data_IF_358392999196
#
_entry.id   IF_358392999196
#
_cell.length_a   1.000
_cell.length_b   1.000
_cell.length_c   1.000
_cell.angle_alpha   90.00
_cell.angle_beta   90.00
_cell.angle_gamma   90.00
#
_symmetry.space_group_name_H-M   'P 1'
#
loop_
_entity.id
_entity.type
_entity.pdbx_description
1 polymer ?
#
# COMPACT_ATOMS: atom_id res chain seq x y z
N UNK A 1 -27.38 12.89 13.70
CA UNK A 1 -26.26 12.23 13.55
C UNK A 1 -24.87 12.89 13.50
N UNK A 2 -23.94 12.92 14.30
CA UNK A 2 -22.56 13.26 13.93
C UNK A 2 -21.79 12.90 14.19
N UNK A 3 -20.56 13.31 13.61
CA UNK A 3 -18.89 12.49 14.03
C UNK A 3 -18.69 11.09 13.60
N UNK A 4 -18.30 10.80 12.28
CA UNK A 4 -16.97 10.00 12.17
C UNK A 4 -16.64 10.63 10.79
N UNK A 5 -16.35 11.62 10.80
CA UNK A 5 -15.15 12.26 9.93
C UNK A 5 -13.67 12.82 10.74
N UNK A 6 -12.97 11.55 10.84
CA UNK A 6 -11.59 11.35 11.17
C UNK A 6 -10.91 12.42 9.78
N UNK A 7 -9.95 13.10 9.94
CA UNK A 7 -9.26 14.00 9.60
C UNK A 7 -8.45 13.41 8.81
N UNK A 8 -8.24 12.78 7.92
CA UNK A 8 -7.23 12.62 7.46
C UNK A 8 -5.59 13.41 7.91
N UNK A 9 -5.25 12.73 8.47
CA UNK A 9 -3.50 13.31 8.70
C UNK A 9 -3.03 14.23 7.68
N UNK A 10 -2.94 15.08 7.83
CA UNK A 10 -1.88 16.08 6.73
C UNK A 10 -0.70 15.48 5.83
N UNK A 11 -0.98 15.19 4.91
CA UNK A 11 0.03 14.49 4.06
C UNK A 11 1.91 14.92 4.39
N UNK A 12 1.74 16.26 4.83
CA UNK A 12 3.31 17.05 5.53
C UNK A 12 2.89 16.33 6.91
N UNK A 13 2.25 15.65 7.71
CA UNK A 13 2.54 15.25 8.68
C UNK A 13 2.97 13.87 8.93
N UNK A 14 2.46 13.21 7.73
CA UNK A 14 3.32 11.80 7.50
C UNK A 14 4.50 11.58 6.96
N UNK A 15 5.21 12.40 6.33
CA UNK A 15 6.10 12.39 5.27
C UNK A 15 7.61 13.20 6.46
N UNK A 16 6.47 13.77 7.43
CA UNK A 16 7.66 14.13 9.06
C UNK A 16 7.62 12.98 9.98
N UNK A 17 6.54 12.43 9.60
CA UNK A 17 6.37 11.36 11.05
C UNK A 17 8.06 9.83 10.50
N UNK A 18 7.78 9.98 9.23
CA UNK A 18 8.53 9.08 8.45
C UNK A 18 9.89 9.37 8.51
N UNK A 19 10.50 10.40 8.51
CA UNK A 19 11.60 11.21 8.67
C UNK A 19 11.98 11.03 10.24
N UNK A 20 11.19 11.56 10.84
CA UNK A 20 11.45 11.14 12.21
C UNK A 20 11.98 9.54 12.84
N UNK A 21 11.56 8.78 12.41
CA UNK A 21 11.23 7.24 12.11
C UNK A 21 12.56 6.76 12.16
N UNK A 22 12.72 7.21 10.80
CA UNK A 22 14.27 7.09 10.16
C UNK A 22 15.52 7.95 11.05
N UNK A 23 15.41 8.70 11.46
CA UNK A 23 16.29 9.56 12.71
C UNK A 23 16.30 9.08 14.00
N UNK A 24 15.23 8.40 14.75
CA UNK A 24 15.14 7.63 15.66
C UNK A 24 15.62 6.28 15.55
N UNK A 25 15.74 5.36 14.32
CA UNK A 25 16.15 4.11 14.31
C UNK A 25 17.42 4.23 13.92
N UNK A 26 18.12 4.95 13.04
CA UNK A 26 19.66 5.44 12.59
C UNK A 26 20.22 5.58 14.04
N UNK A 27 19.42 6.55 14.46
CA UNK A 27 20.55 7.16 15.77
C UNK A 27 20.34 6.06 16.24
N UNK A 28 19.63 5.13 17.06
CA UNK A 28 19.52 4.41 17.94
C UNK A 28 20.53 2.55 17.96
N UNK A 29 20.36 2.73 16.68
CA UNK A 29 21.06 1.57 16.00
C UNK A 29 22.49 1.83 15.89
N UNK A 30 23.35 2.73 15.57
CA UNK A 30 24.61 3.93 15.88
C UNK A 30 24.61 3.50 17.14
N UNK A 31 24.20 4.04 18.28
CA UNK A 31 24.19 3.73 19.83
C UNK A 31 24.47 3.01 20.22
N UNK A 32 23.51 1.87 19.59
CA UNK A 32 24.21 0.09 20.07
C UNK A 32 25.09 -0.76 19.63
N UNK A 33 25.75 -0.09 18.83
CA UNK A 33 27.16 -0.10 17.98
C UNK A 33 27.02 -1.11 16.57
N UNK A 34 25.83 -1.01 16.28
CA UNK A 34 25.51 -1.72 15.07
C UNK A 34 26.73 -0.89 13.92
N UNK A 35 26.92 -1.68 13.07
CA UNK A 35 28.17 -1.45 12.08
C UNK A 35 26.93 -0.70 10.93
N UNK A 36 25.93 -1.58 10.41
CA UNK A 36 25.55 -1.06 9.32
C UNK A 36 23.67 -1.08 9.64
N UNK A 37 22.85 -0.16 9.23
CA UNK A 37 21.29 -0.63 9.85
C UNK A 37 20.80 0.31 8.44
N UNK A 38 19.24 -0.16 7.89
CA UNK A 38 18.66 0.29 7.29
C UNK A 38 17.48 0.08 7.72
N UNK A 39 15.87 1.08 7.20
CA UNK A 39 14.95 0.90 7.36
C UNK A 39 14.10 0.94 6.27
N UNK A 40 13.22 0.15 6.26
CA UNK A 40 12.11 0.66 5.02
C UNK A 40 10.63 0.91 5.90
N UNK A 41 9.62 1.55 5.14
CA UNK A 41 8.34 1.26 5.86
C UNK A 41 7.78 2.55 4.38
N UNK A 42 6.43 2.30 4.73
CA UNK A 42 4.94 2.84 4.49
C UNK A 42 3.79 3.05 5.22
N UNK A 43 3.40 4.01 4.75
CA UNK A 43 1.75 4.66 5.51
C UNK A 43 1.00 4.74 3.94
N UNK A 44 -0.20 3.54 4.44
CA UNK A 44 -1.12 3.57 3.06
C UNK A 44 -2.45 3.93 3.54
N UNK A 45 -3.44 4.94 2.87
CA UNK A 45 -4.65 4.84 3.46
C UNK A 45 -5.11 4.26 2.15
N UNK A 46 -6.36 3.92 2.32
CA UNK A 46 -7.22 3.36 0.59
C UNK A 46 -9.19 3.60 1.51
N UNK A 47 -9.94 3.78 -0.11
CA UNK A 47 -11.07 3.20 -0.03
C UNK A 47 -11.16 2.19 -1.39
N UNK A 48 -12.17 0.91 -0.46
CA UNK A 48 -12.54 0.04 -1.01
C UNK A 48 -14.11 -0.09 -0.63
N UNK A 49 -14.66 -0.12 -2.41
CA UNK A 49 -16.22 -0.56 -2.03
C UNK A 49 -16.65 -1.39 -3.12
N UNK A 50 -17.41 -2.25 -2.60
CA UNK A 50 -17.73 -3.51 -3.12
C UNK A 50 -19.36 -3.18 -3.36
N UNK A 51 -20.40 -3.45 -4.51
CA UNK A 51 -21.74 -3.89 -4.63
C UNK A 51 -21.35 -5.30 -5.28
N UNK A 52 -22.87 -5.68 -5.07
CA UNK A 52 -23.40 -6.64 -5.64
C UNK A 52 -24.99 -7.05 -5.55
N UNK A 53 -25.54 -7.32 -7.17
CA UNK A 53 -26.36 -7.02 -7.85
C UNK A 53 -27.05 -5.90 -7.13
N UNK A 54 -26.28 -4.87 -7.29
CA UNK A 54 -26.99 -3.89 -7.62
C UNK A 54 -27.20 -3.17 -6.04
N UNK A 55 -26.44 -3.86 -4.98
CA UNK A 55 -26.70 -3.08 -3.55
C UNK A 55 -25.12 -3.27 -3.03
N UNK A 56 -25.60 -2.13 -2.02
CA UNK A 56 -24.21 -2.02 -1.53
C UNK A 56 -23.97 -3.26 -0.53
N UNK A 57 -22.28 -3.89 -0.44
CA UNK A 57 -22.23 -4.67 0.41
C UNK A 57 -20.93 -4.43 1.77
N UNK A 58 -19.93 -3.92 1.07
CA UNK A 58 -18.64 -3.24 1.86
C UNK A 58 -18.54 -1.87 1.35
N UNK A 59 -18.10 -1.40 2.38
CA UNK A 59 -17.61 0.14 2.59
C UNK A 59 -16.15 -0.64 3.54
N UNK A 60 -14.80 0.05 3.25
CA UNK A 60 -13.40 -0.78 3.58
C UNK A 60 -12.64 0.41 3.81
N UNK A 61 -12.11 1.06 4.92
CA UNK A 61 -11.54 2.40 4.66
C UNK A 61 -9.91 1.17 5.52
N UNK A 62 -8.55 1.35 4.51
CA UNK A 62 -7.53 1.15 4.69
C UNK A 62 -6.88 2.34 5.68
N UNK A 63 -6.02 2.05 6.68
CA UNK A 63 -5.02 2.49 7.29
C UNK A 63 -3.94 1.48 7.52
N UNK A 64 -2.65 1.36 7.12
CA UNK A 64 -1.77 0.80 7.20
C UNK A 64 -0.54 1.57 7.22
N UNK A 65 0.16 0.93 8.55
CA UNK A 65 1.58 1.66 8.74
C UNK A 65 2.32 0.22 8.72
N UNK A 66 3.47 0.24 8.01
CA UNK A 66 4.50 -0.79 8.49
C UNK A 66 5.89 -0.33 8.33
N UNK A 67 6.72 -0.82 9.08
CA UNK A 67 8.43 -0.24 9.63
C UNK A 67 9.28 -1.63 9.74
N UNK A 68 10.27 -1.71 8.66
CA UNK A 68 10.91 -2.70 8.84
C UNK A 68 12.44 -2.22 9.11
N UNK A 69 13.10 -2.55 10.30
CA UNK A 69 14.69 -2.10 11.04
C UNK A 69 15.72 -3.50 10.45
N UNK A 70 16.49 -4.07 10.25
CA UNK A 70 17.43 -4.58 9.67
C UNK A 70 18.88 -3.65 10.11
N UNK A 71 19.71 -4.21 11.00
CA UNK A 71 20.95 -3.90 12.05
C UNK A 71 21.67 -4.84 11.47
N UNK A 72 23.31 -4.50 11.17
CA UNK A 72 24.61 -5.82 10.76
C UNK A 72 25.39 -5.19 12.19
N UNK A 73 25.55 -6.57 12.36
CA UNK A 73 26.98 -6.47 13.43
C UNK A 73 28.05 -7.10 13.10
N UNK A 74 28.92 -6.12 11.89
CA UNK A 74 29.82 -6.81 11.24
C UNK A 74 28.96 -7.62 9.52
N UNK A 75 28.84 -8.59 9.62
CA UNK A 75 27.97 -9.94 8.50
C UNK A 75 26.91 -10.38 8.93
N UNK A 76 26.57 -10.12 10.08
CA UNK A 76 25.45 -11.10 11.46
C UNK A 76 24.26 -9.99 11.11
N UNK A 77 23.74 -10.44 10.58
CA UNK A 77 22.24 -9.62 10.42
C UNK A 77 20.93 -9.76 11.36
N UNK A 78 20.14 -8.98 11.63
CA UNK A 78 19.14 -9.30 12.89
C UNK A 78 17.83 -8.48 12.30
N UNK A 79 16.64 -8.64 12.03
CA UNK A 79 15.86 -7.69 11.49
C UNK A 79 14.50 -7.87 11.86
N UNK A 80 13.84 -6.57 12.53
CA UNK A 80 12.59 -6.80 12.74
C UNK A 80 11.33 -5.47 12.70
N UNK A 81 10.44 -5.77 12.90
CA UNK A 81 8.91 -5.00 12.11
C UNK A 81 8.29 -4.33 13.01
N UNK A 82 7.26 -3.51 12.78
CA UNK A 82 6.19 -2.77 13.62
C UNK A 82 5.56 -2.03 12.31
N UNK A 83 4.26 -1.66 13.28
CA UNK A 83 3.30 -0.92 13.08
C UNK A 83 3.15 0.22 13.93
N UNK A 84 3.53 0.54 14.87
CA UNK A 84 3.59 1.15 15.63
C UNK A 84 5.04 2.36 15.56
N UNK A 85 4.41 3.57 15.37
CA UNK A 85 5.46 4.81 14.94
C UNK A 85 6.13 5.80 16.45
N UNK A 86 5.67 5.30 17.65
CA UNK A 86 5.82 6.13 18.54
C UNK A 86 7.68 5.61 19.16
N UNK A 87 8.48 6.38 19.50
CA UNK A 87 9.43 6.65 19.85
C UNK A 87 9.79 5.23 20.99
N UNK A 88 8.81 5.32 21.61
CA UNK A 88 9.20 3.44 22.38
C UNK A 88 8.87 2.31 21.80
N UNK A 89 8.32 2.43 20.59
CA UNK A 89 8.37 1.19 20.04
C UNK A 89 9.06 1.08 18.90
N UNK A 90 9.91 2.22 18.22
CA UNK A 90 10.70 2.12 17.25
C UNK A 90 12.44 1.94 17.84
N UNK A 91 12.58 2.36 19.09
CA UNK A 91 13.76 1.85 20.07
C UNK A 91 13.27 0.57 20.43
N UNK A 92 12.74 0.05 20.69
CA UNK A 92 11.87 -1.47 21.10
C UNK A 92 12.50 -2.28 20.12
N UNK A 93 11.76 -1.97 18.47
CA UNK A 93 12.61 -2.73 17.43
C UNK A 93 13.95 -2.82 16.82
N UNK A 94 14.40 -1.61 17.55
CA UNK A 94 16.30 -1.61 17.38
C UNK A 94 16.47 -2.87 18.28
N UNK A 95 16.55 -2.66 19.58
CA UNK A 95 16.87 -3.35 20.49
C UNK A 95 16.54 -4.85 20.11
N UNK A 96 15.22 -5.05 19.53
CA UNK A 96 15.28 -7.03 18.88
C UNK A 96 16.10 -7.26 17.93
N UNK A 97 15.85 -6.26 16.81
CA UNK A 97 16.83 -6.55 15.60
C UNK A 97 18.30 -6.64 16.25
N UNK A 98 18.86 -5.83 16.99
CA UNK A 98 20.14 -5.84 17.78
C UNK A 98 20.45 -7.26 18.35
N UNK A 99 19.65 -7.67 19.20
CA UNK A 99 19.54 -8.48 20.22
C UNK A 99 19.85 -9.92 18.98
N UNK A 100 19.01 -10.08 17.86
CA UNK A 100 18.57 -11.26 16.67
C UNK A 100 20.34 -11.09 16.36
N UNK A 101 20.62 -10.10 15.75
CA UNK A 101 21.91 -9.91 14.95
C UNK A 101 22.93 -10.09 15.62
N UNK A 102 23.28 -10.60 16.74
CA UNK A 102 24.60 -10.88 18.26
C UNK A 102 24.18 -12.25 18.19
N UNK A 103 23.73 -12.98 17.84
CA UNK A 103 23.13 -14.49 17.86
C UNK A 103 23.24 -15.15 16.36
N UNK A 104 23.18 -14.35 15.17
CA UNK A 104 23.37 -14.90 13.83
C UNK A 104 24.57 -15.52 13.43
N UNK A 105 24.87 -16.01 13.19
CA UNK A 105 26.12 -16.41 12.60
C UNK A 105 26.32 -15.21 11.12
N UNK A 106 28.08 -15.02 11.10
CA UNK A 106 28.15 -13.81 9.88
C UNK A 106 28.15 -14.61 8.57
N UNK A 107 27.29 -13.57 7.86
CA UNK A 107 27.61 -14.20 6.11
C UNK A 107 28.09 -13.07 5.50
N UNK A 108 29.40 -13.43 4.47
CA UNK A 108 30.09 -12.13 4.03
C UNK A 108 29.20 -12.09 2.78
N UNK A 109 27.91 -12.38 2.10
CA UNK A 109 27.54 -11.76 1.45
C UNK A 109 25.87 -10.94 1.90
N UNK A 110 26.29 -10.30 3.07
CA UNK A 110 25.10 -10.03 4.30
C UNK A 110 25.63 -8.29 4.45
N UNK A 111 24.93 -7.33 4.03
CA UNK A 111 25.30 -6.49 4.10
C UNK A 111 24.44 -5.26 3.38
N UNK A 112 24.58 -3.85 3.87
CA UNK A 112 24.13 -2.68 2.81
C UNK A 112 24.47 -2.74 1.27
N UNK A 113 23.98 -2.49 0.64
CA UNK A 113 24.29 -2.02 -0.97
C UNK A 113 25.56 -0.92 -0.61
N UNK A 114 27.00 -0.86 -2.01
CA UNK A 114 27.41 0.15 -1.39
C UNK A 114 27.20 1.46 -1.82
N UNK A 115 27.26 2.94 -0.77
CA UNK A 115 27.44 3.82 -0.27
C UNK A 115 27.23 4.35 -2.14
N UNK A 116 28.24 4.18 -2.95
CA UNK A 116 28.57 4.58 -4.45
C UNK A 116 27.41 4.00 -5.24
N UNK A 117 26.35 2.87 -4.97
CA UNK A 117 25.55 2.51 -6.23
C UNK A 117 23.98 3.07 -5.28
N UNK A 118 24.34 3.80 -4.06
CA UNK A 118 22.89 4.49 -3.88
C UNK A 118 22.27 5.61 -5.32
N UNK A 119 21.17 5.46 -5.29
CA UNK A 119 20.05 6.22 -5.85
C UNK A 119 20.35 7.80 -5.49
N UNK A 120 21.27 8.58 -5.50
CA UNK A 120 22.10 9.86 -5.11
C UNK A 120 20.99 11.14 -6.17
N UNK A 121 20.81 10.66 -7.60
CA UNK A 121 20.03 11.25 -8.81
C UNK A 121 18.32 10.55 -8.48
N UNK A 122 17.26 11.50 -7.83
CA UNK A 122 15.83 11.00 -8.08
C UNK A 122 15.10 11.97 -9.02
N UNK A 123 14.62 11.40 -10.16
CA UNK A 123 13.96 12.31 -11.06
C UNK A 123 12.58 11.80 -10.41
N UNK A 124 11.92 12.89 -10.83
CA UNK A 124 10.50 13.23 -10.23
C UNK A 124 9.77 12.40 -12.06
N UNK A 125 8.83 11.58 -10.82
CA UNK A 125 8.03 10.15 -11.48
C UNK A 125 7.13 10.26 -11.51
N UNK A 126 6.04 11.40 -10.98
CA UNK A 126 4.70 11.60 -11.11
C UNK A 126 3.86 10.73 -10.78
N UNK A 127 3.71 9.82 -9.78
CA UNK A 127 3.43 8.43 -9.74
C UNK A 127 1.61 8.81 -8.29
N UNK A 128 1.97 9.84 -7.79
CA UNK A 128 0.88 10.52 -7.05
C UNK A 128 0.01 11.67 -7.93
N UNK A 129 -0.96 10.46 -8.44
CA UNK A 129 -2.52 11.18 -8.87
C UNK A 129 -4.18 10.89 -8.06
N UNK A 130 -4.35 11.74 -6.34
CA UNK A 130 -4.96 11.60 -6.30
C UNK A 130 -6.13 11.23 -6.66
N UNK A 131 -7.19 10.73 -6.18
CA UNK A 131 -8.74 10.46 -6.41
C UNK A 131 -9.66 11.01 -5.50
N UNK A 132 -10.36 12.10 -5.31
CA UNK A 132 -10.86 12.77 -4.70
C UNK A 132 -12.81 11.95 -4.97
N UNK A 133 -12.77 10.75 -5.15
CA UNK A 133 -13.87 10.21 -4.92
C UNK A 133 -14.30 10.05 -3.29
N UNK A 134 -15.67 9.79 -2.99
CA UNK A 134 -16.05 9.55 -1.57
C UNK A 134 -16.46 7.71 -2.11
N UNK A 135 -17.55 7.68 -0.64
CA UNK A 135 -17.61 6.14 -0.85
C UNK A 135 -19.19 6.06 -1.50
N UNK A 136 -19.60 7.17 -1.80
CA UNK A 136 -21.46 7.32 -2.40
C UNK A 136 -20.96 7.10 -3.75
N UNK A 137 -20.12 8.49 -4.48
CA UNK A 137 -19.61 8.29 -6.10
C UNK A 137 -19.28 6.74 -6.28
N UNK A 138 -18.10 6.07 -5.15
CA UNK A 138 -17.47 4.80 -5.32
C UNK A 138 -18.85 3.65 -5.66
N UNK A 139 -19.82 3.77 -4.85
CA UNK A 139 -20.62 3.27 -4.72
C UNK A 139 -21.63 2.98 -6.28
N UNK A 140 -21.92 4.44 -6.52
CA UNK A 140 -22.63 4.50 -7.84
C UNK A 140 -21.94 3.77 -9.20
N UNK A 141 -20.41 4.37 -8.82
CA UNK A 141 -19.40 4.03 -10.31
C UNK A 141 -19.53 2.09 -10.28
N UNK A 142 -19.18 1.40 -9.03
CA UNK A 142 -19.29 0.11 -8.75
C UNK A 142 -20.86 -0.50 -9.28
N UNK A 143 -21.45 0.31 -9.30
CA UNK A 143 -23.15 -0.21 -9.59
C UNK A 143 -23.25 0.02 -11.08
N UNK A 144 -23.16 1.42 -11.68
CA UNK A 144 -22.86 1.32 -13.18
C UNK A 144 -22.18 -0.18 -13.85
N UNK A 145 -20.88 -0.33 -13.54
CA UNK A 145 -19.39 -1.52 -13.51
C UNK A 145 -20.35 -2.39 -13.61
N UNK A 146 -21.41 -2.99 -12.52
CA UNK A 146 -21.62 -3.95 -12.27
C UNK A 146 -22.67 -4.57 -13.31
N UNK A 147 -23.87 -3.16 -13.44
CA UNK A 147 -24.92 -3.66 -14.38
C UNK A 147 -24.81 -3.35 -15.96
N UNK A 148 -23.76 -2.66 -15.86
CA UNK A 148 -23.28 -3.00 -17.79
C UNK A 148 -22.66 -4.05 -18.06
N UNK A 149 -22.33 -4.43 -17.32
CA UNK A 149 -21.52 -5.85 -17.52
C UNK A 149 -22.98 -7.18 -17.86
N UNK A 150 -23.83 -6.97 -16.58
CA UNK A 150 -25.16 -7.90 -16.53
C UNK A 150 -25.42 -7.94 -17.74
N UNK A 151 -25.88 -6.26 -18.28
CA UNK A 151 -26.79 -5.59 -19.16
C UNK A 151 -26.21 -6.55 -20.87
N UNK A 152 -25.19 -7.16 -20.95
CA UNK A 152 -24.69 -7.64 -22.25
C UNK A 152 -25.13 -8.77 -22.97
N UNK A 153 -25.62 -9.59 -21.86
CA UNK A 153 -25.98 -11.15 -21.93
C UNK A 153 -27.04 -11.42 -21.36
N UNK A 154 -28.01 -12.18 -21.69
CA UNK A 154 -29.28 -12.62 -20.87
C UNK A 154 -28.43 -13.99 -20.27
N UNK A 155 -27.54 -15.03 -20.91
CA UNK A 155 -26.91 -16.19 -20.43
C UNK A 155 -26.13 -15.55 -18.70
N UNK A 156 -25.90 -14.11 -18.45
CA UNK A 156 -25.21 -13.60 -17.39
C UNK A 156 -26.15 -13.90 -16.42
N UNK A 157 -26.08 -14.44 -15.45
CA UNK A 157 -27.46 -14.90 -14.87
C UNK A 157 -27.02 -14.37 -12.86
N UNK A 158 -26.05 -14.27 -12.82
CA UNK A 158 -25.31 -13.76 -11.57
C UNK A 158 -24.08 -12.74 -11.87
N UNK A 159 -23.66 -12.56 -10.34
CA UNK A 159 -22.63 -11.52 -10.21
C UNK A 159 -21.87 -11.83 -8.95
N UNK A 160 -20.28 -11.60 -8.74
CA UNK A 160 -19.54 -12.13 -7.71
C UNK A 160 -19.41 -10.37 -7.32
N UNK A 161 -20.14 -9.47 -8.05
CA UNK A 161 -19.96 -8.02 -7.46
C UNK A 161 -19.25 -6.96 -8.79
N UNK A 162 -19.04 -5.88 -8.21
CA UNK A 162 -18.02 -4.44 -8.66
C UNK A 162 -17.38 -4.24 -7.50
N UNK A 163 -16.25 -3.77 -7.85
CA UNK A 163 -15.41 -3.59 -6.62
C UNK A 163 -14.76 -2.39 -7.27
N UNK A 164 -14.58 -1.13 -6.37
CA UNK A 164 -13.93 0.03 -6.81
C UNK A 164 -12.97 0.23 -5.61
N UNK A 165 -11.70 0.67 -5.86
CA UNK A 165 -10.48 0.44 -4.98
C UNK A 165 -9.49 2.38 -5.11
N UNK A 166 -9.39 2.85 -4.31
CA UNK A 166 -8.52 3.77 -4.41
C UNK A 166 -7.55 3.83 -3.26
N UNK A 167 -6.31 4.21 -3.54
CA UNK A 167 -5.51 4.50 -2.12
C UNK A 167 -4.42 5.43 -2.51
N UNK A 168 -3.54 5.68 -1.81
CA UNK A 168 -2.61 6.55 -1.66
C UNK A 168 -1.73 6.08 -0.83
N UNK A 169 -0.41 6.25 -0.53
CA UNK A 169 0.55 5.60 0.53
C UNK A 169 2.48 6.40 0.16
N UNK A 170 2.74 6.54 1.07
CA UNK A 170 4.30 7.60 0.88
C UNK A 170 5.08 6.10 1.68
N UNK A 171 6.22 6.14 1.08
CA UNK A 171 6.95 4.96 0.83
C UNK A 171 8.15 5.91 1.66
N UNK A 172 9.05 5.44 2.53
CA UNK A 172 10.68 5.39 3.12
C UNK A 172 11.36 4.57 2.90
N UNK A 173 12.62 4.74 3.02
CA UNK A 173 13.72 3.90 2.54
C UNK A 173 14.92 4.71 3.26
N UNK A 174 15.56 4.36 4.61
CA UNK A 174 16.74 4.72 4.93
C UNK A 174 17.83 4.29 5.49
N UNK A 175 19.12 4.45 5.24
CA UNK A 175 20.19 3.39 5.68
C UNK A 175 21.21 4.29 6.18
N UNK A 176 21.89 3.67 6.83
CA UNK A 176 23.63 3.84 7.73
C UNK A 176 24.47 4.34 6.81
N UNK A 177 24.59 4.65 5.58
CA UNK A 177 24.72 5.52 4.30
C UNK A 177 24.73 7.16 4.08
N UNK A 178 24.11 7.46 4.85
CA UNK A 178 23.34 8.63 4.99
C UNK A 178 22.61 8.50 3.84
N UNK A 179 21.54 8.08 4.16
CA UNK A 179 20.45 7.68 2.49
C UNK A 179 19.36 7.66 3.02
N UNK A 180 18.04 8.69 2.62
CA UNK A 180 17.10 8.83 2.86
C UNK A 180 15.98 9.03 1.84
N UNK A 181 15.60 8.32 1.45
CA UNK A 181 14.79 8.90 -0.01
C UNK A 181 13.12 8.22 0.35
N UNK A 182 12.09 8.91 -0.11
CA UNK A 182 10.95 8.40 -0.55
C UNK A 182 10.38 8.60 -1.60
N UNK A 183 9.07 8.35 -1.53
CA UNK A 183 8.16 8.58 -2.50
C UNK A 183 6.63 8.22 -2.50
N UNK A 184 5.84 9.37 -2.74
CA UNK A 184 4.20 9.39 -2.75
C UNK A 184 3.83 8.82 -3.72
N UNK A 185 2.85 8.04 -3.77
CA UNK A 185 2.34 6.84 -5.09
C UNK A 185 0.51 6.81 -4.66
N UNK A 186 0.03 6.29 -5.75
CA UNK A 186 -1.20 6.54 -6.44
C UNK A 186 -1.74 4.92 -6.58
N UNK A 187 -2.49 4.18 -6.10
CA UNK A 187 -3.19 3.12 -7.35
C UNK A 187 -4.56 3.24 -7.04
N UNK A 188 -4.87 3.26 -7.95
CA UNK A 188 -7.09 2.75 -7.88
C UNK A 188 -6.92 1.84 -9.12
N UNK A 189 -8.12 1.18 -9.18
CA UNK A 189 -8.57 -0.05 -9.90
C UNK A 189 -10.55 -0.05 -9.70
N UNK A 190 -10.51 -0.78 -10.55
CA UNK A 190 -12.25 -1.16 -10.96
C UNK A 190 -12.46 -2.46 -11.24
N UNK A 191 -12.89 -3.38 -10.56
CA UNK A 191 -13.26 -4.90 -11.15
C UNK A 191 -14.17 -5.31 -10.93
N UNK A 192 -14.93 -6.26 -11.88
CA UNK A 192 -16.11 -6.60 -12.22
C UNK A 192 -16.14 -8.06 -12.54
N UNK A 193 -16.63 -8.96 -11.55
CA UNK A 193 -16.72 -10.32 -11.65
C UNK A 193 -18.16 -10.95 -11.99
N UNK A 194 -18.34 -11.54 -12.85
CA UNK A 194 -19.78 -11.68 -13.50
C UNK A 194 -19.99 -13.28 -13.79
N UNK A 195 -21.02 -14.11 -13.47
CA UNK A 195 -21.40 -15.49 -13.79
C UNK A 195 -22.24 -15.39 -15.08
N UNK A 196 -21.66 -16.25 -15.85
CA UNK A 196 -22.68 -17.07 -17.15
C UNK A 196 -23.53 -18.39 -16.96
N UNK A 197 -24.22 -18.05 -17.44
CA UNK A 197 -25.02 -19.89 -17.08
C UNK A 197 -25.36 -20.52 -18.81
N UNK A 198 -25.23 -21.42 -19.08
CA UNK A 198 -25.55 -22.41 -20.64
C UNK A 198 -26.30 -23.28 -20.05
N UNK A 199 -27.17 -24.35 -20.23
CA UNK A 199 -27.14 -25.56 -20.11
C UNK A 199 -27.22 -25.95 -18.93
N UNK A 200 -27.35 -25.76 -18.32
CA UNK A 200 -26.80 -25.91 -16.97
C UNK A 200 -24.77 -25.99 -16.48
N UNK A 201 -24.62 -25.58 -17.01
CA UNK A 201 -23.38 -24.57 -17.03
C UNK A 201 -23.08 -23.69 -16.60
N UNK A 202 -21.98 -23.52 -15.49
CA UNK A 202 -21.93 -22.25 -15.11
C UNK A 202 -20.44 -22.20 -15.23
N UNK A 203 -20.06 -20.76 -15.55
CA UNK A 203 -18.72 -20.10 -16.25
C UNK A 203 -18.71 -18.75 -15.31
N UNK A 204 -17.77 -18.33 -14.30
CA UNK A 204 -17.52 -17.09 -14.03
C UNK A 204 -16.06 -16.14 -14.73
N UNK A 205 -16.46 -15.28 -14.66
CA UNK A 205 -14.96 -14.72 -15.58
C UNK A 205 -15.14 -13.03 -14.79
N UNK A 206 -14.07 -12.37 -15.00
CA UNK A 206 -13.36 -10.51 -14.62
C UNK A 206 -12.70 -10.16 -15.51
N UNK A 207 -13.16 -8.63 -15.14
CA UNK A 207 -12.36 -8.29 -15.81
C UNK A 207 -12.34 -6.38 -14.86
N UNK A 208 -11.21 -5.87 -15.41
CA UNK A 208 -10.68 -5.03 -14.53
C UNK A 208 -9.84 -4.05 -15.33
N UNK A 209 -9.43 -2.62 -14.91
CA UNK A 209 -8.55 -1.87 -14.75
C UNK A 209 -7.95 -1.10 -13.90
N UNK A 210 -6.87 -0.89 -14.05
CA UNK A 210 -5.95 -0.31 -12.75
C UNK A 210 -4.89 1.36 -13.61
N UNK A 211 -4.94 2.09 -12.38
CA UNK A 211 -3.95 2.88 -13.10
C UNK A 211 -3.47 3.65 -11.70
N UNK A 212 -2.27 4.81 -11.79
CA UNK A 212 -2.24 5.75 -10.81
C UNK A 212 -3.05 6.72 -10.56
N UNK A 213 -3.14 7.62 -11.98
CA UNK A 213 -4.36 8.23 -12.67
C UNK A 213 -5.34 8.05 -12.86
N UNK A 214 -5.99 8.35 -12.34
CA UNK A 214 -7.84 7.21 -12.23
C UNK A 214 -8.05 8.29 -13.56
N UNK A 215 -8.06 9.00 -14.67
CA UNK A 215 -8.10 10.03 -15.61
C UNK A 215 -7.91 8.40 -16.50
N UNK A 216 -6.75 7.98 -16.86
CA UNK A 216 -6.20 7.06 -17.62
C UNK A 216 -7.43 5.59 -17.75
N UNK A 217 -7.98 5.33 -17.09
CA UNK A 217 -8.90 4.25 -16.68
C UNK A 217 -9.92 4.25 -17.52
N UNK A 218 -10.27 3.00 -18.37
CA UNK A 218 -11.95 2.39 -18.68
C UNK A 218 -12.79 3.27 -17.45
N UNK A 219 -13.88 3.51 -18.48
CA UNK A 219 -15.19 4.06 -18.03
C UNK A 219 -15.52 2.35 -17.12
N UNK A 220 -15.99 2.52 -16.00
CA UNK A 220 -16.75 1.70 -15.44
C UNK A 220 -17.96 0.66 -16.56
N UNK A 221 -18.48 1.08 -17.26
CA UNK A 221 -19.30 0.52 -17.91
C UNK A 221 -18.45 -0.41 -18.89
N UNK A 222 -17.25 0.19 -19.35
CA UNK A 222 -16.53 -0.17 -20.58
C UNK A 222 -15.86 -1.38 -19.80
N UNK A 223 -15.43 -1.59 -18.49
CA UNK A 223 -14.92 -2.02 -17.57
C UNK A 223 -15.86 -3.88 -17.46
N UNK A 224 -17.44 -3.08 -17.17
CA UNK A 224 -18.62 -3.70 -17.08
C UNK A 224 -18.57 -4.66 -18.32
N UNK A 225 -18.99 -4.15 -19.45
CA UNK A 225 -19.06 -4.73 -20.54
C UNK A 225 -17.87 -5.64 -21.34
N UNK A 226 -16.87 -5.66 -20.37
CA UNK A 226 -15.70 -6.93 -20.44
C UNK A 226 -15.44 -7.64 -20.02
N UNK A 227 -16.32 -7.79 -18.36
CA UNK A 227 -16.00 -8.63 -17.24
C UNK A 227 -16.98 -9.95 -18.26
#
# INVERSE_FOLDING_TARGET
MNQLARKTEPEQDLNQLLHHAADVVLSEAKRQGATQCELSGYCHHGLSVTVRLGELETIEHENDRHFGVSVYFGHALGSASTNDLSDTSLVSIVDKACSMAKFTAEDPASGLADADRLARQRPELDLNHPWAIDAYQATDLAIECEQAGRDVDARITNSEGATVTTGQSITIYANSHDFIAGFEKTRHSIVCSLLAEEDGQMATNYWYDEARNHDLMAAGADIGHQA
#
